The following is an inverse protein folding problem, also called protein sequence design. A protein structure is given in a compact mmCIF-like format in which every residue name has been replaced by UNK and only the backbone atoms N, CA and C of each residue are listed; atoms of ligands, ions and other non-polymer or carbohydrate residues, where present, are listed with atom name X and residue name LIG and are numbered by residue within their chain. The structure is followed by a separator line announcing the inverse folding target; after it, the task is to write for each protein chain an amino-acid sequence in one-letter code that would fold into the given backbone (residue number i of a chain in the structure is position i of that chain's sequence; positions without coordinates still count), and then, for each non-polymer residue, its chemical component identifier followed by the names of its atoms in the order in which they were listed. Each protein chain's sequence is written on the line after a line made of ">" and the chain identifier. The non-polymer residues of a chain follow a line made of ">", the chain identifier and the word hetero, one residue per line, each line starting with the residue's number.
data_IF_890230448870
#
_entry.id   IF_890230448870
#
_cell.length_a   1.000
_cell.length_b   1.000
_cell.length_c   1.000
_cell.angle_alpha   90.00
_cell.angle_beta   90.00
_cell.angle_gamma   90.00
#
_symmetry.space_group_name_H-M   'P 1'
#
loop_
_entity.id
_entity.type
_entity.pdbx_description
1 polymer ?
#
# COMPACT_ATOMS: atom_id res chain seq x y z
N UNK A 1 1.98 -23.56 12.67
CA UNK A 1 2.23 -21.37 13.07
C UNK A 1 2.73 -21.37 11.40
N UNK A 2 2.56 -19.81 11.82
CA UNK A 2 3.11 -19.57 10.69
C UNK A 2 3.70 -17.94 10.85
N UNK A 3 5.16 -17.51 10.50
CA UNK A 3 5.48 -16.16 10.80
C UNK A 3 5.84 -15.29 9.67
N UNK A 4 5.41 -14.06 9.22
CA UNK A 4 5.60 -13.73 8.29
C UNK A 4 6.44 -12.76 8.50
N UNK A 5 6.92 -12.33 7.59
CA UNK A 5 8.45 -11.81 8.25
C UNK A 5 7.82 -10.28 5.98
N UNK A 6 7.41 -9.13 6.64
CA UNK A 6 7.23 -8.34 5.63
C UNK A 6 8.22 -7.58 5.64
N UNK A 7 8.32 -6.83 4.29
CA UNK A 7 9.90 -5.88 3.21
C UNK A 7 10.81 -6.20 3.59
N UNK A 8 11.33 -7.24 3.32
CA UNK A 8 12.59 -7.88 3.67
C UNK A 8 13.91 -7.09 2.85
N UNK A 9 12.95 -6.43 1.46
CA UNK A 9 13.96 -5.25 1.08
C UNK A 9 13.89 -3.80 1.65
N UNK A 10 13.76 -3.93 3.26
CA UNK A 10 14.04 -2.13 3.75
C UNK A 10 14.87 -2.57 5.08
N UNK A 11 15.37 -3.50 5.25
CA UNK A 11 16.91 -4.08 6.21
C UNK A 11 17.52 -3.30 5.40
N UNK A 12 18.28 -2.61 6.89
CA UNK A 12 19.75 -1.67 6.66
C UNK A 12 20.46 -1.76 5.79
N UNK A 13 21.14 -3.34 6.07
CA UNK A 13 22.82 -3.33 5.01
C UNK A 13 22.11 -4.26 4.22
N UNK A 14 22.23 -4.06 2.63
CA UNK A 14 22.70 -4.74 1.84
C UNK A 14 23.54 -6.47 1.52
N UNK A 15 24.23 -6.54 1.94
CA UNK A 15 25.58 -7.71 2.29
C UNK A 15 25.18 -8.58 3.15
N UNK A 16 24.76 -7.88 3.99
CA UNK A 16 24.36 -8.88 5.49
C UNK A 16 22.99 -9.40 5.09
N UNK A 17 22.14 -9.15 4.34
CA UNK A 17 21.23 -9.51 4.17
C UNK A 17 21.05 -11.05 3.62
N UNK A 18 21.60 -11.11 2.46
CA UNK A 18 21.48 -12.65 1.94
C UNK A 18 22.34 -13.71 2.57
N UNK A 19 23.32 -13.28 3.44
CA UNK A 19 23.49 -14.19 4.28
C UNK A 19 22.55 -14.23 5.86
N UNK A 20 21.91 -13.51 5.91
CA UNK A 20 20.95 -13.83 7.38
C UNK A 20 19.95 -14.35 6.82
N UNK A 21 19.61 -14.16 5.53
CA UNK A 21 18.43 -15.02 5.14
C UNK A 21 18.46 -16.29 4.76
N UNK A 22 19.66 -16.63 4.17
CA UNK A 22 20.68 -17.88 4.05
C UNK A 22 20.26 -18.47 5.89
N UNK A 23 21.07 -17.99 6.55
CA UNK A 23 20.98 -18.53 7.87
C UNK A 23 19.64 -19.12 8.70
N UNK A 24 18.77 -17.84 8.28
CA UNK A 24 17.26 -17.58 8.65
C UNK A 24 16.72 -19.30 8.26
N UNK A 25 16.78 -19.01 6.97
CA UNK A 25 15.83 -20.20 6.36
C UNK A 25 16.00 -21.30 6.78
N UNK A 26 18.15 -21.84 7.05
CA UNK A 26 18.35 -23.27 7.59
C UNK A 26 18.13 -23.53 8.82
N UNK A 27 17.70 -22.45 9.90
CA UNK A 27 17.49 -22.23 11.00
C UNK A 27 15.71 -22.88 11.11
N UNK A 28 15.04 -22.49 10.54
CA UNK A 28 13.22 -22.45 10.48
C UNK A 28 13.29 -23.61 9.88
N UNK A 29 14.17 -24.51 8.84
CA UNK A 29 13.68 -25.58 7.88
C UNK A 29 13.67 -26.69 9.05
N UNK A 30 14.29 -26.95 10.12
CA UNK A 30 14.76 -27.64 11.09
C UNK A 30 12.91 -27.82 11.72
N UNK A 31 12.41 -26.73 11.70
CA UNK A 31 10.76 -26.87 12.21
C UNK A 31 9.89 -27.71 11.54
N UNK A 32 9.07 -28.78 11.60
CA UNK A 32 8.39 -29.03 10.40
C UNK A 32 6.93 -28.24 10.47
N UNK A 33 6.25 -27.80 11.63
CA UNK A 33 5.27 -26.93 11.30
C UNK A 33 5.10 -25.87 11.37
N UNK A 34 6.05 -25.01 11.00
CA UNK A 34 6.80 -23.76 11.25
C UNK A 34 6.61 -23.46 9.56
N UNK A 35 5.74 -22.31 9.35
CA UNK A 35 5.78 -22.42 7.72
C UNK A 35 6.26 -20.33 7.92
N UNK A 36 7.22 -20.15 7.05
CA UNK A 36 8.11 -19.06 7.02
C UNK A 36 7.37 -18.15 5.77
N UNK A 37 6.80 -17.04 5.70
CA UNK A 37 6.59 -16.36 4.57
C UNK A 37 7.08 -14.95 4.84
N UNK A 38 7.83 -14.55 3.39
CA UNK A 38 8.55 -13.49 2.97
C UNK A 38 7.84 -12.72 2.31
N UNK A 39 7.84 -11.51 2.09
CA UNK A 39 7.81 -10.40 1.43
C UNK A 39 8.75 -9.44 0.45
N UNK A 40 8.64 -9.28 -0.48
CA UNK A 40 9.17 -8.17 -0.88
C UNK A 40 9.38 -7.56 -2.07
N UNK A 41 9.64 -6.64 -2.81
CA UNK A 41 9.25 -5.87 -3.94
C UNK A 41 10.57 -6.49 -5.07
N UNK A 42 9.75 -6.80 -5.87
CA UNK A 42 10.07 -8.03 -6.67
C UNK A 42 11.37 -6.97 -7.57
N UNK A 43 11.67 -6.38 -7.83
CA UNK A 43 12.64 -5.48 -7.98
C UNK A 43 14.37 -5.68 -6.94
N UNK A 44 13.83 -5.97 -5.78
CA UNK A 44 14.69 -6.36 -5.26
C UNK A 44 15.24 -7.68 -5.23
N UNK A 45 14.60 -8.66 -6.13
CA UNK A 45 14.94 -9.81 -5.68
C UNK A 45 16.30 -10.19 -5.71
N UNK A 46 17.13 -9.85 -7.06
CA UNK A 46 18.12 -10.70 -7.28
C UNK A 46 19.27 -10.24 -5.77
N UNK A 47 19.35 -9.03 -5.25
CA UNK A 47 19.84 -8.42 -4.48
C UNK A 47 19.34 -8.88 -2.77
N UNK A 48 18.19 -9.47 -2.83
CA UNK A 48 17.95 -10.12 -1.76
C UNK A 48 18.10 -11.92 -1.35
N UNK A 49 17.22 -12.01 -1.88
CA UNK A 49 17.14 -13.36 -2.48
C UNK A 49 18.46 -13.98 -3.39
N UNK A 50 19.28 -14.93 -2.57
CA UNK A 50 20.65 -15.80 -3.20
C UNK A 50 19.66 -16.81 -4.39
N UNK A 51 19.84 -16.88 -5.69
CA UNK A 51 19.48 -18.20 -6.36
C UNK A 51 19.82 -19.47 -5.77
N UNK A 52 20.47 -19.83 -5.01
CA UNK A 52 21.14 -21.21 -4.39
C UNK A 52 19.71 -21.35 -2.99
N UNK A 53 19.37 -20.76 -2.72
CA UNK A 53 17.52 -20.87 -1.73
C UNK A 53 16.99 -21.22 -2.78
N UNK A 54 16.26 -22.35 -2.56
CA UNK A 54 14.92 -22.82 -3.44
C UNK A 54 13.86 -22.73 -2.48
N UNK A 55 13.55 -21.02 -3.07
CA UNK A 55 12.64 -20.85 -2.25
C UNK A 55 10.98 -20.36 -2.81
N UNK A 56 9.70 -21.18 -2.87
CA UNK A 56 9.07 -21.38 -3.42
C UNK A 56 8.48 -19.82 -3.52
N UNK A 57 8.01 -19.03 -4.68
CA UNK A 57 7.87 -17.63 -5.33
C UNK A 57 6.27 -17.45 -5.64
N UNK A 58 5.83 -16.40 -5.25
CA UNK A 58 4.70 -16.26 -5.63
C UNK A 58 4.38 -15.07 -5.70
N UNK A 59 4.87 -14.22 -7.15
CA UNK A 59 4.56 -13.13 -8.00
C UNK A 59 3.25 -12.57 -7.84
N UNK A 60 2.62 -11.44 -7.09
CA UNK A 60 1.28 -10.91 -7.24
C UNK A 60 2.00 -9.82 -8.07
N UNK A 61 1.47 -9.91 -9.42
CA UNK A 61 1.18 -8.81 -10.16
C UNK A 61 -0.53 -8.27 -10.52
N UNK A 62 0.01 -6.78 -10.59
CA UNK A 62 -1.71 -5.89 -10.73
C UNK A 62 -1.71 -6.59 -11.91
N UNK A 63 -3.05 -6.60 -12.31
CA UNK A 63 -3.70 -7.06 -13.50
C UNK A 63 -4.70 -6.60 -14.02
N UNK A 64 -4.64 -5.70 -15.48
CA UNK A 64 -6.12 -4.98 -15.52
C UNK A 64 -7.58 -5.66 -15.35
N UNK A 65 -7.63 -6.47 -15.86
CA UNK A 65 -8.92 -7.71 -15.72
C UNK A 65 -9.59 -7.08 -13.88
N UNK A 66 -8.57 -7.68 -13.07
CA UNK A 66 -8.89 -6.78 -11.73
C UNK A 66 -9.08 -5.17 -11.32
N UNK A 67 -8.46 -4.99 -12.41
CA UNK A 67 -8.55 -3.16 -11.42
C UNK A 67 -10.04 -2.75 -11.56
N UNK A 68 -10.70 -3.32 -12.75
CA UNK A 68 -11.99 -2.97 -12.58
C UNK A 68 -12.97 -3.59 -11.43
N UNK A 69 -12.88 -4.78 -10.72
CA UNK A 69 -13.54 -5.38 -9.70
C UNK A 69 -13.45 -4.42 -8.86
N UNK A 70 -11.62 -4.57 -8.46
CA UNK A 70 -11.02 -3.47 -7.47
C UNK A 70 -11.65 -1.99 -7.11
N UNK A 71 -11.60 -1.42 -8.43
CA UNK A 71 -12.08 -0.13 -8.29
C UNK A 71 -13.28 0.04 -7.81
N UNK A 72 -14.23 -0.75 -8.25
CA UNK A 72 -15.62 -1.33 -7.96
C UNK A 72 -15.31 -1.37 -6.19
N UNK A 73 -15.17 -2.65 -5.71
CA UNK A 73 -14.86 -2.64 -4.57
C UNK A 73 -14.33 -1.56 -3.85
N UNK A 74 -13.30 -0.44 -4.01
CA UNK A 74 -12.85 0.78 -3.12
C UNK A 74 -14.10 1.86 -3.58
N UNK A 75 -14.84 1.60 -4.75
CA UNK A 75 -15.86 2.65 -4.60
C UNK A 75 -16.80 2.30 -3.70
N UNK A 76 -17.12 1.05 -3.55
CA UNK A 76 -18.45 0.81 -2.72
C UNK A 76 -17.95 0.70 -1.28
N UNK A 77 -17.18 0.70 -1.04
CA UNK A 77 -16.83 0.85 0.08
C UNK A 77 -16.45 2.19 1.12
N UNK A 78 -16.17 3.28 -0.07
CA UNK A 78 -16.11 4.67 0.53
C UNK A 78 -17.30 5.64 0.20
N UNK A 79 -18.50 5.01 -0.64
CA UNK A 79 -19.48 5.00 -1.03
C UNK A 79 -19.43 6.16 -2.16
N UNK A 80 -18.93 6.11 -3.09
CA UNK A 80 -18.91 6.71 -4.25
C UNK A 80 -19.23 6.20 -5.43
N UNK A 81 -19.67 7.07 -6.40
CA UNK A 81 -20.43 6.83 -7.91
C UNK A 81 -19.23 6.34 -8.63
N UNK A 82 -19.48 4.93 -9.26
CA UNK A 82 -18.39 4.03 -10.18
C UNK A 82 -18.34 5.31 -11.06
N UNK A 83 -17.01 5.15 -11.50
CA UNK A 83 -17.07 5.91 -12.21
C UNK A 83 -17.77 5.67 -13.79
N UNK A 84 -18.04 6.85 -14.58
CA UNK A 84 -18.82 6.59 -15.36
C UNK A 84 -18.33 6.16 -16.79
N UNK A 85 -16.79 5.99 -16.73
CA UNK A 85 -16.02 4.96 -17.84
C UNK A 85 -15.17 3.91 -17.50
N UNK A 86 -14.85 2.83 -17.66
CA UNK A 86 -13.39 2.12 -16.76
C UNK A 86 -12.47 2.70 -16.79
N UNK A 87 -11.98 3.23 -15.47
CA UNK A 87 -10.66 4.19 -15.55
C UNK A 87 -9.75 3.13 -16.24
N UNK A 88 -9.37 2.71 -17.34
CA UNK A 88 -7.89 2.59 -18.10
C UNK A 88 -6.52 3.64 -17.98
N UNK A 89 -6.51 4.27 -16.67
CA UNK A 89 -5.86 5.31 -15.85
C UNK A 89 -4.65 4.51 -15.61
N UNK A 90 -3.70 4.90 -15.86
CA UNK A 90 -2.37 4.43 -14.91
C UNK A 90 -2.10 4.59 -13.61
N UNK A 91 -2.02 3.75 -12.76
CA UNK A 91 -2.29 3.71 -11.39
C UNK A 91 -3.40 2.78 -10.66
N UNK A 92 -4.68 2.63 -11.58
CA UNK A 92 -5.47 1.93 -10.57
C UNK A 92 -5.55 0.45 -10.52
N UNK A 93 -4.34 0.24 -11.27
CA UNK A 93 -4.06 -1.32 -10.65
C UNK A 93 -3.47 -1.61 -9.00
N UNK A 94 -2.89 -0.10 -8.67
CA UNK A 94 -2.07 -0.15 -7.36
C UNK A 94 -2.93 -0.18 -6.37
N UNK A 95 -3.54 -1.03 -5.53
CA UNK A 95 -4.49 -0.84 -4.20
C UNK A 95 -4.19 0.10 -3.28
N UNK A 96 -3.03 0.66 -3.43
CA UNK A 96 -2.46 1.76 -2.45
C UNK A 96 -3.02 3.07 -2.96
N UNK A 97 -2.57 3.51 -4.53
CA UNK A 97 -3.13 4.36 -4.66
C UNK A 97 -4.58 4.73 -4.72
N UNK A 98 -5.53 3.42 -4.92
CA UNK A 98 -7.31 3.33 -5.39
C UNK A 98 -7.30 3.80 -4.05
N UNK A 99 -6.96 3.32 -3.00
CA UNK A 99 -7.39 3.62 -1.53
C UNK A 99 -7.30 5.07 -1.18
N UNK A 100 -5.86 5.32 -1.49
CA UNK A 100 -5.44 7.07 -0.82
C UNK A 100 -6.32 7.57 -2.09
N UNK A 101 -6.78 7.71 -3.21
CA UNK A 101 -7.61 8.37 -3.53
C UNK A 101 -9.05 8.51 -3.30
N UNK A 102 -9.73 7.06 -3.01
CA UNK A 102 -10.94 7.30 -2.40
C UNK A 102 -11.21 8.05 -1.29
N UNK A 103 -10.24 7.69 -0.67
CA UNK A 103 -10.37 8.25 1.05
C UNK A 103 -10.32 9.89 0.88
N UNK A 104 -9.08 10.57 -0.53
CA UNK A 104 -9.40 11.70 -0.65
C UNK A 104 -10.55 12.64 -1.21
N UNK A 105 -10.52 11.70 -1.92
CA UNK A 105 -12.15 12.53 -2.53
C UNK A 105 -13.42 12.22 -1.69
N UNK A 106 -13.42 11.48 -0.85
CA UNK A 106 -14.04 11.41 0.84
C UNK A 106 -14.69 12.61 1.30
N UNK A 107 -13.19 12.87 1.72
CA UNK A 107 -12.89 14.37 2.79
C UNK A 107 -13.05 15.20 2.19
N UNK A 108 -12.56 15.55 0.59
CA UNK A 108 -13.10 16.64 0.29
C UNK A 108 -14.75 16.78 -0.38
N UNK A 109 -15.40 15.72 -0.05
CA UNK A 109 -16.80 15.92 -0.37
C UNK A 109 -17.39 15.40 -1.50
N UNK A 110 -16.26 14.84 -2.78
CA UNK A 110 -16.52 14.71 -3.86
C UNK A 110 -17.22 13.52 -4.22
N UNK A 111 -18.20 12.83 -4.98
CA UNK A 111 -18.92 11.84 -5.05
C UNK A 111 -18.49 11.02 -6.21
N UNK A 112 -17.61 11.63 -7.03
CA UNK A 112 -17.26 10.28 -8.01
C UNK A 112 -16.07 10.46 -8.56
N UNK A 113 -15.50 9.77 -9.34
CA UNK A 113 -14.18 9.21 -9.85
C UNK A 113 -14.22 10.37 -11.50
N UNK A 114 -15.19 10.35 -11.93
CA UNK A 114 -15.38 10.24 -12.94
C UNK A 114 -14.61 12.02 -13.89
N UNK A 115 -14.31 12.66 -13.17
CA UNK A 115 -14.36 13.66 -14.01
C UNK A 115 -12.42 14.10 -13.78
N UNK A 116 -11.65 12.96 -13.08
CA UNK A 116 -10.49 12.78 -12.70
C UNK A 116 -9.86 12.50 -13.61
N UNK A 117 -8.68 13.00 -15.33
CA UNK A 117 -7.39 12.81 -15.43
C UNK A 117 -6.80 12.92 -14.45
N UNK A 118 -6.57 12.68 -13.37
CA UNK A 118 -5.88 12.50 -11.63
C UNK A 118 -4.20 11.50 -12.64
N UNK A 119 -3.29 12.21 -13.04
CA UNK A 119 -1.76 11.54 -12.84
C UNK A 119 -1.60 11.43 -11.41
N UNK A 120 -0.15 10.31 -10.98
CA UNK A 120 -0.06 10.14 -9.54
C UNK A 120 0.42 11.88 -9.11
N UNK A 121 1.03 12.65 -9.99
CA UNK A 121 1.28 14.16 -9.49
C UNK A 121 -0.23 14.87 -8.45
N UNK A 122 -1.24 14.56 -9.37
CA UNK A 122 -2.25 14.99 -9.57
C UNK A 122 -2.99 15.03 -7.82
N UNK A 123 -2.67 13.70 -7.77
CA UNK A 123 -3.11 12.97 -6.56
C UNK A 123 -2.22 12.80 -5.48
N UNK A 124 -1.05 13.30 -5.28
CA UNK A 124 0.01 13.52 -4.53
C UNK A 124 -0.21 15.05 -4.41
N UNK A 125 -0.65 16.16 -4.58
CA UNK A 125 -1.53 17.52 -4.48
C UNK A 125 -2.76 17.23 -3.76
N UNK A 126 -3.65 16.49 -4.50
CA UNK A 126 -4.32 16.43 -3.52
C UNK A 126 -4.53 15.77 -2.16
N UNK A 127 -3.97 14.70 -2.31
CA UNK A 127 -3.35 13.87 -0.76
C UNK A 127 -2.71 15.05 0.35
N UNK A 128 -2.32 15.91 -0.45
CA UNK A 128 -1.40 16.98 0.22
C UNK A 128 -2.04 18.01 0.73
N UNK A 129 -3.31 18.01 -0.04
CA UNK A 129 -4.40 19.16 0.39
C UNK A 129 -5.37 18.54 1.64
N UNK A 130 -5.38 17.53 1.42
CA UNK A 130 -6.46 16.52 2.45
C UNK A 130 -5.85 16.41 3.63
N UNK A 131 -5.02 16.57 3.78
CA UNK A 131 -3.66 15.56 5.26
C UNK A 131 -3.44 17.53 5.75
N UNK A 132 -3.31 18.27 4.65
CA UNK A 132 -3.03 19.81 5.07
C UNK A 132 -4.24 20.51 6.15
N UNK A 133 -5.23 19.88 5.86
CA UNK A 133 -6.76 20.73 5.88
C UNK A 133 -7.31 19.59 6.91
N UNK A 134 -6.91 18.29 7.22
CA UNK A 134 -7.42 17.30 8.13
C UNK A 134 -6.28 18.03 9.67
N UNK A 135 -5.05 18.22 9.50
CA UNK A 135 -3.94 18.68 10.42
C UNK A 135 -4.56 20.64 10.66
N UNK A 136 -4.51 20.83 10.12
CA UNK A 136 -5.39 22.21 10.36
C UNK A 136 -5.98 22.52 10.99
N UNK A 137 -7.20 21.87 10.86
CA UNK A 137 -9.02 21.37 11.98
C UNK A 137 -8.13 20.80 12.91
N UNK A 138 -7.48 19.85 13.28
CA UNK A 138 -7.38 19.00 14.41
C UNK A 138 -6.43 19.85 15.25
N UNK A 139 -5.39 20.92 14.59
CA UNK A 139 -4.39 21.85 15.68
C UNK A 139 -5.61 23.17 16.34
N UNK A 140 -6.50 23.49 15.51
CA UNK A 140 -7.76 24.17 15.90
C UNK A 140 -8.58 23.80 16.89
N UNK A 141 -8.70 22.53 16.39
CA UNK A 141 -9.07 22.16 17.84
C UNK A 141 -8.78 21.46 19.07
N UNK A 142 -7.65 21.65 19.14
CA UNK A 142 -6.60 21.53 20.48
C UNK A 142 -6.53 23.06 20.54
N UNK A 143 -6.14 23.90 20.12
CA UNK A 143 -6.30 25.43 20.51
C UNK A 143 -7.29 25.80 21.13
N UNK A 144 -8.59 25.06 20.54
CA UNK A 144 -9.72 25.55 21.56
C UNK A 144 -10.32 25.08 22.97
N UNK A 145 -9.52 23.47 22.92
CA UNK A 145 -9.51 22.92 23.85
C UNK A 145 -8.86 23.52 25.13
N UNK A 146 -7.61 24.02 24.83
CA UNK A 146 -6.85 24.45 25.82
C UNK A 146 -7.47 25.72 26.23
N UNK A 147 -8.12 26.47 25.79
CA UNK A 147 -8.98 27.75 26.13
C UNK A 147 -10.47 27.37 27.33
N UNK A 148 -10.67 26.49 27.36
CA UNK A 148 -11.50 25.89 28.33
C UNK A 148 -11.18 25.10 29.58
N UNK A 149 -10.41 25.91 30.04
CA UNK A 149 -10.35 25.20 31.75
C UNK A 149 -10.76 26.45 32.54
N UNK A 150 -11.71 26.15 33.00
CA UNK A 150 -11.70 27.45 34.23
C UNK A 150 -10.84 27.29 35.44
#
# INVERSE_FOLDING_TARGET
>A
MQLVIDALNESVLRSLRQHELVSLVTKMSRYEHLRVVFTLRSHYRPEVVLDALSIPEIVRRASSALSTTRSKRYTDYYELEPPAASPVQEGFDNSLFLRLLCQALKDEGQLSIGQAALGIDDLVKLLLAATKSRISHQRLRWRTRSFIVP
#
